data_IF_107363812948
#
_entry.id   IF_107363812948
#
_cell.length_a   1.000
_cell.length_b   1.000
_cell.length_c   1.000
_cell.angle_alpha   90.00
_cell.angle_beta   90.00
_cell.angle_gamma   90.00
#
_symmetry.space_group_name_H-M   'P 1'
#
loop_
_entity.id
_entity.type
_entity.pdbx_description
1 polymer ?
#
# COMPACT_ATOMS: atom_id res chain seq x y z
N UNK A 1 8.08 -11.40 21.85
CA UNK A 1 7.83 -9.85 21.43
C UNK A 1 6.98 -8.71 22.24
N UNK A 2 7.13 -7.75 22.54
CA UNK A 2 6.12 -6.91 23.86
C UNK A 2 4.91 -7.12 23.77
N UNK A 3 4.34 -7.55 23.37
CA UNK A 3 2.37 -8.14 22.66
C UNK A 3 1.85 -6.72 22.24
N UNK A 4 2.63 -5.51 22.04
CA UNK A 4 2.08 -4.49 21.52
C UNK A 4 1.16 -4.85 19.44
N UNK A 5 0.01 -3.91 19.06
CA UNK A 5 -0.33 -3.79 18.28
C UNK A 5 0.41 -3.73 17.17
N UNK A 6 0.90 -4.58 15.77
CA UNK A 6 1.48 -3.60 14.93
C UNK A 6 0.78 -3.89 13.32
N UNK A 7 1.70 -2.94 12.53
CA UNK A 7 0.71 -2.85 11.35
C UNK A 7 2.14 -1.93 10.50
N UNK A 8 1.60 -2.66 9.21
CA UNK A 8 2.56 -1.87 8.09
C UNK A 8 1.87 -1.44 7.49
N UNK A 9 2.01 -0.25 6.07
CA UNK A 9 0.98 0.10 5.11
C UNK A 9 2.70 0.20 4.29
N UNK A 10 2.15 0.35 2.79
CA UNK A 10 3.28 0.90 2.04
C UNK A 10 3.65 -0.23 1.00
N UNK A 11 4.83 -0.96 0.74
CA UNK A 11 5.69 -1.44 -0.59
C UNK A 11 6.16 -2.69 1.13
N UNK A 12 6.29 -3.61 0.49
CA UNK A 12 7.00 -5.06 0.96
C UNK A 12 8.33 -5.37 0.52
N UNK A 13 8.24 -6.16 -0.57
CA UNK A 13 9.54 -5.97 -1.78
C UNK A 13 10.33 -7.35 -0.88
N UNK A 14 10.37 -7.35 0.25
CA UNK A 14 10.65 -8.63 1.09
C UNK A 14 10.12 -10.21 0.58
N UNK A 15 10.69 -11.37 0.97
CA UNK A 15 10.07 -12.75 0.13
C UNK A 15 9.82 -13.30 1.23
N UNK A 16 8.78 -14.24 0.98
CA UNK A 16 8.14 -14.91 1.96
C UNK A 16 6.21 -14.75 1.66
N UNK A 17 6.15 -14.77 0.61
CA UNK A 17 4.50 -14.61 0.02
C UNK A 17 3.70 -13.88 0.70
N UNK A 18 2.21 -14.09 0.60
CA UNK A 18 1.68 -13.53 1.62
C UNK A 18 1.14 -13.75 2.86
N UNK A 19 2.17 -14.64 3.51
CA UNK A 19 2.34 -15.08 4.79
C UNK A 19 3.61 -13.87 5.64
N UNK A 20 4.63 -13.66 4.46
CA UNK A 20 5.77 -12.79 4.64
C UNK A 20 5.76 -11.75 5.69
N UNK A 21 4.65 -10.66 6.08
CA UNK A 21 4.42 -10.05 6.81
C UNK A 21 4.42 -10.47 8.31
N UNK A 22 3.13 -11.15 8.29
CA UNK A 22 3.15 -11.72 9.69
C UNK A 22 4.77 -12.61 10.25
N UNK A 23 5.16 -13.11 9.38
CA UNK A 23 6.81 -13.84 9.89
C UNK A 23 7.35 -12.99 10.22
N UNK A 24 7.42 -11.55 9.28
CA UNK A 24 8.40 -10.63 10.34
C UNK A 24 7.56 -9.61 10.88
N UNK A 25 6.64 -10.32 11.87
CA UNK A 25 6.57 -10.16 12.98
C UNK A 25 5.06 -8.90 13.10
N UNK A 26 4.61 -8.61 12.25
CA UNK A 26 3.35 -7.84 11.49
C UNK A 26 1.66 -8.41 11.75
N UNK A 27 1.18 -7.89 12.81
CA UNK A 27 -0.12 -8.54 12.88
C UNK A 27 -1.15 -8.07 12.00
N UNK A 28 -0.85 -6.93 11.49
CA UNK A 28 -2.00 -6.38 9.94
C UNK A 28 -0.93 -6.26 8.87
N UNK A 29 -1.87 -5.98 8.13
CA UNK A 29 -1.00 -5.10 6.83
C UNK A 29 -1.82 -4.79 5.50
N UNK A 30 -1.21 -3.92 5.09
CA UNK A 30 -1.90 -3.43 3.44
C UNK A 30 -0.20 -2.64 2.68
N UNK A 31 -0.30 -3.89 1.69
CA UNK A 31 0.80 -3.49 0.92
C UNK A 31 0.81 -3.64 -0.45
N UNK A 32 1.67 -3.07 -1.18
CA UNK A 32 1.71 -3.24 -2.95
C UNK A 32 2.94 -3.81 -2.31
N UNK A 33 3.39 -5.11 -3.81
CA UNK A 33 3.99 -5.66 -4.10
C UNK A 33 4.39 -6.58 -3.04
N UNK A 34 3.50 -7.71 -2.14
CA UNK A 34 3.89 -8.88 -2.07
C UNK A 34 4.05 -9.87 -2.48
N UNK A 35 3.16 -10.62 -3.48
CA UNK A 35 3.29 -11.47 -4.17
C UNK A 35 3.22 -11.11 -5.99
N UNK A 36 2.98 -10.19 -6.22
CA UNK A 36 2.83 -9.80 -7.22
C UNK A 36 3.18 -8.63 -7.43
N UNK A 37 3.42 -7.81 -9.37
CA UNK A 37 3.51 -6.44 -9.36
C UNK A 37 2.60 -5.19 -10.39
N UNK A 38 1.02 -5.28 -9.88
CA UNK A 38 0.36 -4.08 -10.08
C UNK A 38 0.82 -2.88 -10.15
N UNK A 39 0.02 -1.80 -10.59
CA UNK A 39 0.19 -0.55 -10.31
C UNK A 39 0.56 -0.33 -9.32
N UNK A 40 1.17 0.86 -8.37
CA UNK A 40 0.88 1.28 -7.44
C UNK A 40 0.71 2.43 -7.04
N UNK A 41 0.29 3.67 -8.23
CA UNK A 41 -0.14 4.91 -8.35
C UNK A 41 -1.48 4.99 -8.46
N UNK A 42 -2.17 5.03 -9.62
CA UNK A 42 -3.51 5.12 -10.13
C UNK A 42 -3.94 3.71 -10.01
N UNK A 43 -5.19 2.96 -9.65
CA UNK A 43 -5.62 2.32 -9.92
C UNK A 43 -5.01 0.84 -9.23
N UNK A 44 -4.40 0.86 -8.18
CA UNK A 44 -3.37 -0.23 -7.56
C UNK A 44 -3.69 -1.56 -7.63
N UNK A 45 -2.66 -2.22 -7.37
CA UNK A 45 -3.17 -3.20 -6.92
C UNK A 45 -2.78 -3.57 -5.65
N UNK A 46 -3.20 -4.05 -4.49
CA UNK A 46 -2.55 -4.15 -2.95
C UNK A 46 -2.62 -5.28 -2.50
N UNK A 47 -1.96 -6.27 -1.72
CA UNK A 47 -2.56 -7.00 -0.85
C UNK A 47 -2.61 -6.68 0.67
N UNK A 48 -4.57 -6.81 1.14
CA UNK A 48 -4.61 -6.55 2.20
C UNK A 48 -5.29 -8.10 2.85
N UNK A 49 -4.74 -7.60 4.19
CA UNK A 49 -4.94 -8.88 5.36
C UNK A 49 -4.60 -10.13 4.46
N UNK A 50 -3.69 -10.40 3.77
CA UNK A 50 -3.66 -11.83 2.93
C UNK A 50 -4.34 -11.85 1.74
N UNK A 51 -5.11 -10.68 1.33
CA UNK A 51 -6.09 -10.40 -0.08
C UNK A 51 -5.96 -9.60 -1.18
N UNK A 52 -5.67 -10.06 -2.16
CA UNK A 52 -5.84 -9.49 -3.42
C UNK A 52 -6.66 -8.39 -3.74
N UNK A 53 -6.17 -7.28 -3.73
CA UNK A 53 -7.45 -6.38 -3.87
C UNK A 53 -6.56 -5.39 -4.94
N UNK A 54 -7.50 -5.46 -6.23
CA UNK A 54 -6.95 -4.54 -7.17
C UNK A 54 -8.41 -2.92 -7.36
N UNK A 55 -7.93 -2.08 -7.45
CA UNK A 55 -8.56 -0.80 -7.37
C UNK A 55 -8.74 -0.38 -9.26
N UNK A 56 -9.56 0.46 -9.36
CA UNK A 56 -10.23 0.68 -10.86
C UNK A 56 -11.43 1.98 -10.65
N UNK A 57 -11.50 2.37 -9.74
CA UNK A 57 -12.44 3.76 -9.10
C UNK A 57 -11.63 4.70 -9.50
N UNK A 58 -10.67 5.20 -10.14
CA UNK A 58 -9.78 6.39 -10.01
C UNK A 58 -9.23 6.52 -8.60
N UNK A 59 -8.89 5.47 -7.71
CA UNK A 59 -7.86 5.54 -6.33
C UNK A 59 -6.50 5.33 -6.73
N UNK A 60 -5.67 6.28 -5.48
CA UNK A 60 -4.29 6.73 -5.71
C UNK A 60 -3.95 6.12 -4.47
N UNK A 61 -3.04 4.75 -4.69
CA UNK A 61 -2.26 4.13 -4.18
C UNK A 61 -1.82 4.44 -2.73
N UNK A 62 -0.77 5.58 -2.88
CA UNK A 62 -0.35 6.67 -1.80
C UNK A 62 -1.48 6.82 -0.73
N UNK A 63 -2.63 7.32 -0.85
CA UNK A 63 -3.81 7.58 -0.37
C UNK A 63 -4.10 6.15 0.62
N UNK A 64 -4.67 5.53 -0.01
CA UNK A 64 -4.98 4.10 0.07
C UNK A 64 -4.08 3.30 1.32
N UNK A 65 -2.87 3.42 1.32
CA UNK A 65 -1.88 2.86 2.23
C UNK A 65 -1.92 3.79 3.47
N UNK A 66 -2.01 5.54 3.02
CA UNK A 66 -1.66 6.66 4.27
C UNK A 66 -2.95 6.36 4.76
N UNK A 67 -4.21 6.07 4.35
CA UNK A 67 -5.23 6.06 4.97
C UNK A 67 -5.73 4.94 5.90
N UNK A 68 -5.25 3.40 5.59
CA UNK A 68 -5.07 2.07 6.25
C UNK A 68 -4.24 2.63 7.67
N UNK A 69 -3.00 2.74 7.28
CA UNK A 69 -2.32 3.45 8.31
C UNK A 69 -3.05 4.30 9.65
N UNK A 70 -3.00 5.14 9.08
CA UNK A 70 -3.43 6.37 9.97
C UNK A 70 -5.15 5.89 10.26
N UNK A 71 -6.15 4.66 9.84
CA UNK A 71 -6.98 3.94 10.59
C UNK A 71 -6.25 3.06 11.42
N UNK A 72 -5.44 2.41 11.48
CA UNK A 72 -4.70 1.58 12.30
C UNK A 72 -4.50 2.40 13.86
N UNK A 73 -3.71 3.36 13.98
CA UNK A 73 -3.26 4.82 14.18
C UNK A 73 -4.37 4.94 15.34
N UNK A 74 -5.63 5.55 14.62
CA UNK A 74 -6.80 6.16 15.17
C UNK A 74 -7.61 4.77 16.10
N UNK A 75 -7.47 3.51 15.70
CA UNK A 75 -8.01 2.87 16.19
C UNK A 75 -7.23 1.95 17.86
N UNK A 76 -6.23 1.80 17.41
CA UNK A 76 -4.90 1.84 18.57
C UNK A 76 -4.37 2.82 19.66
N UNK A 77 -4.82 4.02 19.19
CA UNK A 77 -4.33 5.35 19.95
C UNK A 77 -4.16 5.40 21.52
N UNK A 78 -5.24 4.52 22.14
CA UNK A 78 -4.85 4.08 23.36
C UNK A 78 -4.32 3.15 24.29
N UNK A 79 -3.00 2.25 23.30
CA UNK A 79 -2.78 2.15 23.95
C UNK A 79 -0.95 1.70 22.68
N UNK A 80 0.15 1.91 23.49
CA UNK A 80 1.69 1.51 22.76
C UNK A 80 1.03 0.52 21.54
N UNK A 81 1.47 1.00 20.21
CA UNK A 81 1.07 0.27 19.15
C UNK A 81 3.06 0.46 18.05
N UNK A 82 2.79 0.29 17.23
CA UNK A 82 4.35 0.16 16.15
C UNK A 82 3.29 -0.10 15.12
N UNK A 83 3.16 1.13 14.23
CA UNK A 83 3.11 1.35 12.81
C UNK A 83 4.90 1.59 12.14
N UNK A 84 4.33 0.97 10.98
CA UNK A 84 5.76 0.94 9.93
C UNK A 84 5.14 1.40 8.46
N UNK A 85 5.76 2.45 7.98
CA UNK A 85 5.22 3.18 6.88
C UNK A 85 6.38 3.54 5.76
N UNK A 86 6.51 2.14 5.14
CA UNK A 86 7.63 2.59 3.84
C UNK A 86 7.17 2.96 2.68
N UNK A 87 7.02 4.00 2.34
CA UNK A 87 5.96 4.88 1.56
C UNK A 87 6.45 4.54 0.00
N UNK A 88 5.57 4.30 -0.34
CA UNK A 88 5.51 4.16 -2.08
C UNK A 88 6.16 5.13 -3.26
N UNK A 89 5.87 6.40 -2.75
CA UNK A 89 6.71 7.45 -2.92
C UNK A 89 7.87 7.62 -3.02
N UNK A 90 8.86 8.54 -3.20
CA UNK A 90 8.38 9.55 -4.78
C UNK A 90 9.01 8.15 -5.88
N UNK A 91 9.49 7.06 -5.76
CA UNK A 91 9.75 5.67 -6.75
C UNK A 91 8.94 6.01 -8.09
N UNK A 92 9.78 5.99 -9.16
CA UNK A 92 9.54 5.49 -10.57
C UNK A 92 8.45 4.82 -10.86
N UNK A 93 7.32 4.70 -11.28
CA UNK A 93 7.12 5.53 -12.37
C UNK A 93 6.64 7.06 -11.74
N UNK A 94 6.81 7.94 -12.85
CA UNK A 94 6.66 9.52 -12.27
C UNK A 94 5.15 10.23 -13.14
N UNK A 95 4.16 9.78 -12.16
CA UNK A 95 2.81 10.12 -13.24
C UNK A 95 1.92 11.12 -12.62
N UNK A 96 1.02 11.49 -13.31
CA UNK A 96 0.27 12.07 -12.90
C UNK A 96 -0.32 12.47 -11.14
N UNK A 97 -0.43 12.91 -10.47
CA UNK A 97 -1.25 12.29 -9.19
C UNK A 97 -2.54 13.05 -9.61
N UNK A 98 -3.97 13.04 -8.62
CA UNK A 98 -4.98 13.53 -8.36
C UNK A 98 -5.36 15.20 -8.44
N UNK A 99 -3.88 15.52 -7.83
CA UNK A 99 -4.41 16.94 -7.49
C UNK A 99 -3.84 17.92 -8.92
N UNK A 100 -3.18 17.04 -9.63
CA UNK A 100 -2.60 17.47 -10.84
C UNK A 100 -3.65 17.71 -12.29
N UNK A 101 -3.45 18.47 -12.88
CA UNK A 101 -4.14 18.83 -14.62
C UNK A 101 -4.81 17.40 -15.48
N UNK A 102 -3.50 16.99 -15.42
CA UNK A 102 -3.18 15.66 -16.13
C UNK A 102 -3.72 14.37 -15.79
N UNK A 103 -4.42 14.56 -14.38
CA UNK A 103 -5.17 13.28 -13.74
C UNK A 103 -6.09 12.62 -14.47
N UNK A 104 -5.37 11.21 -14.76
CA UNK A 104 -6.83 10.32 -15.23
C UNK A 104 -7.48 9.21 -14.44
N UNK A 105 -8.36 8.94 -13.81
CA UNK A 105 -8.93 7.92 -13.09
C UNK A 105 -9.22 6.74 -13.91
N UNK A 106 -9.27 6.54 -15.02
CA UNK A 106 -9.34 5.69 -15.58
C UNK A 106 -8.06 4.78 -15.96
N UNK A 107 -7.27 5.81 -15.85
CA UNK A 107 -5.61 4.77 -16.44
C UNK A 107 -5.53 3.51 -15.58
N UNK A 108 -5.28 2.51 -16.44
CA UNK A 108 -5.24 1.13 -15.90
C UNK A 108 -3.79 0.05 -16.40
N UNK A 109 -3.68 -0.92 -15.86
CA UNK A 109 -2.34 -1.32 -16.39
C UNK A 109 -1.36 -1.33 -17.00
N UNK A 110 -1.01 -0.94 -17.82
CA UNK A 110 0.64 -1.08 -18.45
C UNK A 110 0.26 0.85 -18.62
N UNK A 111 -0.70 1.69 -18.58
CA UNK A 111 -0.32 2.76 -18.82
C UNK A 111 -0.36 3.51 -17.56
N UNK A 112 -0.77 3.12 -16.50
CA UNK A 112 -0.25 3.89 -15.13
C UNK A 112 1.43 3.47 -14.74
N UNK A 113 2.07 2.75 -16.32
CA UNK A 113 3.72 2.36 -15.99
C UNK A 113 4.42 3.72 -16.24
N UNK A 114 3.75 4.26 -16.86
CA UNK A 114 4.28 5.54 -17.76
C UNK A 114 5.24 5.51 -18.83
N UNK A 115 5.33 6.37 -19.81
CA UNK A 115 6.84 6.16 -20.60
C UNK A 115 7.96 6.15 -20.31
N UNK A 116 8.34 4.72 -20.35
CA UNK A 116 9.70 4.34 -20.50
C UNK A 116 10.55 4.89 -21.38
#
# INVERSE_FOLDING_TARGET
SAGMPTYIAGKWQLEGGLEGPHKFGFDGYTLWQVNRRPPRYPNPGLEIEGQQVDFTQGEYGPDLVCDALCQFIREKKDAPFFAYYPMILPHSPHVPTPDSKAWDPTVVGKECRGNI
#
